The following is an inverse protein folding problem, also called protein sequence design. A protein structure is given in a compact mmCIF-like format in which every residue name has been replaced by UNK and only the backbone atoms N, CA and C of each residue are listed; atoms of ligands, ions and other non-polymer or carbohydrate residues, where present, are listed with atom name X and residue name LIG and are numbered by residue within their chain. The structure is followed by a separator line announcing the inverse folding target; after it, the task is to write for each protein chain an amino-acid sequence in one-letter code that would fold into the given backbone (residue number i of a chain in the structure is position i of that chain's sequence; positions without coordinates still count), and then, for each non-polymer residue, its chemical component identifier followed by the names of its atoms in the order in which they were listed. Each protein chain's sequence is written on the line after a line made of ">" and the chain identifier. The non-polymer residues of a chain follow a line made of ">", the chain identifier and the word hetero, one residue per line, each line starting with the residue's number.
data_IF_073569660912
#
_entry.id   IF_073569660912
#
_cell.length_a   1.000
_cell.length_b   1.000
_cell.length_c   1.000
_cell.angle_alpha   90.00
_cell.angle_beta   90.00
_cell.angle_gamma   90.00
#
_symmetry.space_group_name_H-M   'P 1'
#
loop_
_entity.id
_entity.type
_entity.pdbx_description
1 polymer ?
#
# COMPACT_ATOMS: atom_id res chain seq x y z
N UNK A 1 -16.11 13.21 38.33
CA UNK A 1 -16.37 12.94 36.67
C UNK A 1 -15.87 13.78 35.80
N UNK A 2 -15.86 15.34 36.23
CA UNK A 2 -14.50 16.14 35.42
C UNK A 2 -13.32 15.90 34.92
N UNK A 3 -12.68 15.02 35.73
CA UNK A 3 -11.66 14.78 35.28
C UNK A 3 -11.39 13.55 34.16
N UNK A 4 -12.51 12.52 34.40
CA UNK A 4 -12.41 11.64 32.91
C UNK A 4 -12.74 11.91 31.80
N UNK A 5 -13.85 13.19 32.21
CA UNK A 5 -13.95 13.89 30.04
C UNK A 5 -12.91 14.64 29.75
N UNK A 6 -12.38 14.92 30.92
CA UNK A 6 -10.75 15.48 29.66
C UNK A 6 -9.79 14.24 29.53
N UNK A 7 -9.74 13.22 30.67
CA UNK A 7 -8.81 11.94 29.73
C UNK A 7 -9.45 11.89 28.27
N UNK A 8 -10.73 11.83 28.33
CA UNK A 8 -11.96 11.03 26.72
C UNK A 8 -11.03 11.63 25.83
N UNK A 9 -11.56 12.96 26.18
CA UNK A 9 -11.48 14.05 25.02
C UNK A 9 -9.41 14.24 24.61
N UNK A 10 -9.17 13.96 25.40
CA UNK A 10 -7.57 14.08 24.89
C UNK A 10 -7.30 13.03 24.27
N UNK A 11 -7.62 11.23 24.70
CA UNK A 11 -7.42 10.08 24.10
C UNK A 11 -7.99 10.16 22.41
N UNK A 12 -9.26 10.95 22.59
CA UNK A 12 -10.21 11.38 21.25
C UNK A 12 -9.11 11.91 20.02
N UNK A 13 -8.82 13.22 20.61
CA UNK A 13 -8.00 14.42 20.11
C UNK A 13 -6.43 13.56 19.39
N UNK A 14 -6.40 11.90 20.07
CA UNK A 14 -5.04 11.82 19.98
C UNK A 14 -5.15 10.74 18.97
N UNK A 15 -6.57 10.05 19.03
CA UNK A 15 -6.97 9.41 17.80
C UNK A 15 -6.18 9.92 16.21
N UNK A 16 -5.24 9.79 16.14
CA UNK A 16 -4.63 10.29 14.48
C UNK A 16 -5.68 9.69 13.67
N UNK A 17 -6.62 10.53 12.47
CA UNK A 17 -7.00 9.24 11.91
C UNK A 17 -6.29 8.71 10.80
N UNK A 18 -6.46 7.39 11.01
CA UNK A 18 -5.39 6.24 10.39
C UNK A 18 -6.39 6.25 8.66
N UNK A 19 -6.07 7.45 7.90
CA UNK A 19 -5.83 7.55 6.27
C UNK A 19 -4.87 6.93 5.88
N UNK A 20 -5.69 6.22 4.87
CA UNK A 20 -4.35 5.56 3.96
C UNK A 20 -3.90 6.70 3.19
N UNK A 21 -2.66 7.06 3.00
CA UNK A 21 -2.09 8.15 2.25
C UNK A 21 -1.99 8.16 0.97
N UNK A 22 -2.68 9.22 0.57
CA UNK A 22 -2.69 9.69 -1.02
C UNK A 22 -1.42 9.67 -1.78
N UNK A 23 -1.63 9.46 -2.83
CA UNK A 23 -0.38 9.23 -3.69
C UNK A 23 0.57 11.08 -3.36
N UNK A 24 -0.10 12.27 -3.06
CA UNK A 24 0.78 13.15 -2.96
C UNK A 24 1.66 13.31 -1.68
N UNK A 25 0.63 12.38 -0.82
CA UNK A 25 1.53 12.31 0.58
C UNK A 25 2.62 11.63 0.21
N UNK A 26 2.23 10.27 -0.43
CA UNK A 26 3.61 9.30 -0.42
C UNK A 26 4.51 9.82 -0.94
N UNK A 27 4.47 10.90 -2.02
CA UNK A 27 5.34 11.46 -2.76
C UNK A 27 5.94 12.36 -2.03
N UNK A 28 5.16 13.67 -1.34
CA UNK A 28 5.51 14.16 -0.22
C UNK A 28 6.29 13.74 1.19
N UNK A 29 6.51 12.38 0.95
CA UNK A 29 7.19 12.01 2.22
C UNK A 29 8.44 11.72 2.19
N UNK A 30 9.56 11.15 3.20
CA UNK A 30 10.67 11.08 2.65
C UNK A 30 10.86 9.69 1.83
N UNK A 31 12.28 9.53 1.39
CA UNK A 31 12.28 8.38 0.12
C UNK A 31 11.95 7.44 0.95
N UNK A 32 12.65 7.22 2.28
CA UNK A 32 12.76 5.91 3.13
C UNK A 32 11.37 5.35 3.46
N UNK A 33 10.67 6.77 3.72
CA UNK A 33 9.15 6.37 4.26
C UNK A 33 8.03 5.62 3.53
N UNK A 34 8.28 6.43 2.07
CA UNK A 34 7.44 6.29 0.84
C UNK A 34 7.76 4.78 0.39
N UNK A 35 9.19 4.32 0.54
CA UNK A 35 9.50 2.94 0.04
C UNK A 35 8.83 1.77 0.29
N UNK A 36 9.33 2.29 2.29
CA UNK A 36 8.39 0.96 2.87
C UNK A 36 7.14 1.16 3.23
N UNK A 37 6.12 2.06 2.79
CA UNK A 37 4.97 2.10 2.24
C UNK A 37 4.41 1.10 1.26
N UNK A 38 5.02 1.91 0.49
CA UNK A 38 4.59 1.28 -0.36
C UNK A 38 5.24 -0.53 -0.58
N UNK A 39 6.11 -0.62 0.11
CA UNK A 39 6.71 -2.47 0.12
C UNK A 39 5.66 -2.75 1.37
N UNK A 40 4.99 -2.23 2.18
CA UNK A 40 4.33 -3.11 2.75
C UNK A 40 3.07 -3.00 2.46
N UNK A 41 2.36 -2.31 1.70
CA UNK A 41 1.13 -2.86 0.43
C UNK A 41 1.39 -3.87 -0.33
N UNK A 42 2.59 -3.93 -1.21
CA UNK A 42 2.99 -5.20 -2.10
C UNK A 42 2.74 -6.43 -1.09
N UNK A 43 3.35 -6.06 0.30
CA UNK A 43 3.25 -7.60 1.45
C UNK A 43 2.05 -8.32 1.56
N UNK A 44 1.43 -6.85 1.70
CA UNK A 44 -0.24 -7.21 1.96
C UNK A 44 -1.04 -7.76 0.99
N UNK A 45 -0.76 -7.18 -0.67
CA UNK A 45 -1.54 -8.17 -1.20
C UNK A 45 -0.78 -9.10 -1.84
N UNK A 46 0.40 -9.76 -1.19
CA UNK A 46 0.80 -10.83 -1.13
C UNK A 46 0.51 -11.83 -0.16
N UNK A 47 0.25 -11.74 1.05
CA UNK A 47 -0.03 -12.51 1.87
C UNK A 47 -1.38 -12.29 2.56
N UNK A 48 -1.99 -11.50 2.14
CA UNK A 48 -3.41 -11.30 2.05
C UNK A 48 -4.24 -12.40 1.31
N UNK A 49 -5.17 -13.25 2.07
CA UNK A 49 -5.61 -14.54 1.06
C UNK A 49 -7.06 -13.68 1.56
N UNK A 50 -7.91 -13.91 0.19
CA UNK A 50 -9.30 -12.95 0.15
C UNK A 50 -10.07 -14.61 0.38
N UNK A 51 -10.58 -15.81 0.40
CA UNK A 51 -10.75 -16.79 0.19
C UNK A 51 -11.39 -17.67 1.35
N UNK A 52 -12.54 -17.88 1.56
CA UNK A 52 -12.75 -18.90 2.65
C UNK A 52 -12.22 -20.26 2.05
N UNK A 53 -11.24 -20.50 1.55
CA UNK A 53 -10.29 -21.65 0.68
C UNK A 53 -8.82 -21.91 0.79
N UNK A 54 -8.21 -22.08 2.13
CA UNK A 54 -6.78 -22.04 2.03
C UNK A 54 -6.11 -22.38 1.03
N UNK A 55 -6.55 -22.99 0.38
CA UNK A 55 -5.64 -23.60 -0.67
C UNK A 55 -6.01 -22.93 -1.54
N UNK A 56 -6.56 -22.25 -2.14
CA UNK A 56 -6.72 -21.12 -3.34
C UNK A 56 -6.16 -20.21 -2.87
N UNK A 57 -6.55 -19.26 -1.93
CA UNK A 57 -5.07 -18.44 -1.10
C UNK A 57 -3.98 -19.00 -1.57
N UNK A 58 -3.31 -20.14 -1.12
CA UNK A 58 -1.89 -20.49 -1.41
C UNK A 58 -1.81 -20.45 -2.83
N UNK A 59 -2.86 -20.76 -3.71
CA UNK A 59 -2.50 -21.18 -5.06
C UNK A 59 -2.43 -19.38 -5.66
N UNK A 60 -3.10 -18.87 -5.36
CA UNK A 60 -3.13 -17.21 -5.66
C UNK A 60 -1.68 -16.69 -5.14
N UNK A 61 -1.42 -16.90 -4.02
CA UNK A 61 -0.20 -16.28 -3.47
C UNK A 61 1.02 -16.65 -4.15
N UNK A 62 0.71 -18.10 -4.92
CA UNK A 62 2.06 -18.49 -5.49
C UNK A 62 2.03 -18.13 -7.23
N UNK A 63 0.83 -17.81 -7.22
CA UNK A 63 0.66 -16.85 -8.43
C UNK A 63 1.26 -15.67 -8.78
N UNK A 64 1.28 -14.54 -7.53
CA UNK A 64 1.62 -13.05 -7.74
C UNK A 64 2.66 -13.45 -7.20
N UNK A 65 3.39 -14.23 -6.37
CA UNK A 65 4.72 -14.44 -5.86
C UNK A 65 5.59 -14.78 -6.91
N UNK A 66 5.22 -15.74 -7.99
CA UNK A 66 5.73 -16.01 -9.40
C UNK A 66 6.26 -14.89 -10.19
N UNK A 67 4.94 -14.14 -10.57
CA UNK A 67 5.37 -13.30 -11.32
C UNK A 67 6.25 -12.31 -10.88
N UNK A 68 6.43 -11.77 -9.72
CA UNK A 68 7.30 -10.49 -9.21
C UNK A 68 9.10 -11.27 -9.56
N UNK A 69 9.11 -12.79 -8.98
CA UNK A 69 10.46 -13.32 -9.34
C UNK A 69 10.67 -13.39 -10.94
N UNK A 70 9.76 -13.60 -11.75
CA UNK A 70 10.15 -13.66 -13.22
C UNK A 70 10.34 -12.00 -13.59
N UNK A 71 9.33 -11.01 -13.07
CA UNK A 71 9.88 -9.71 -13.29
C UNK A 71 11.11 -9.25 -12.64
N UNK A 72 11.51 -9.82 -11.67
CA UNK A 72 13.11 -9.33 -11.21
C UNK A 72 12.50 -8.37 -10.02
N UNK A 73 11.62 -7.78 -9.92
CA UNK A 73 11.18 -6.72 -8.64
C UNK A 73 12.04 -6.42 -7.80
N UNK A 74 12.80 -5.43 -7.72
CA UNK A 74 12.84 -5.08 -6.29
C UNK A 74 12.22 -4.05 -5.80
N UNK A 75 12.88 -4.04 -4.19
CA UNK A 75 12.00 -2.44 -3.67
C UNK A 75 12.61 -1.15 -4.12
N UNK A 76 13.92 -0.73 -4.59
CA UNK A 76 13.87 0.24 -5.81
C UNK A 76 13.20 0.54 -6.65
N UNK A 77 13.28 -1.08 -7.89
CA UNK A 77 12.43 -0.40 -8.86
C UNK A 77 10.94 -0.58 -8.81
N UNK A 78 10.69 -1.26 -7.55
CA UNK A 78 8.92 -1.16 -7.52
C UNK A 78 8.57 0.26 -6.83
N UNK A 79 9.26 0.84 -6.31
CA UNK A 79 9.17 2.22 -5.66
C UNK A 79 9.47 3.13 -6.89
N UNK A 80 10.25 2.89 -7.61
CA UNK A 80 10.49 3.77 -8.83
C UNK A 80 9.13 3.98 -10.15
N UNK A 81 8.38 2.58 -10.09
CA UNK A 81 7.74 2.06 -11.21
C UNK A 81 6.51 2.92 -10.58
N UNK A 82 6.38 2.63 -8.90
CA UNK A 82 5.00 3.53 -8.42
C UNK A 82 4.82 4.53 -8.27
N UNK A 83 6.09 5.58 -8.38
CA UNK A 83 5.97 6.96 -8.35
C UNK A 83 5.65 7.45 -9.89
N UNK A 84 6.46 6.67 -10.89
CA UNK A 84 5.69 6.79 -12.40
C UNK A 84 4.90 6.81 -12.60
N UNK A 85 4.00 6.06 -11.77
CA UNK A 85 2.62 5.74 -12.30
C UNK A 85 1.71 6.93 -11.83
N UNK A 86 2.10 7.00 -10.38
CA UNK A 86 1.58 8.20 -9.89
C UNK A 86 1.77 9.57 -10.01
N UNK A 87 2.84 9.93 -10.99
CA UNK A 87 3.45 11.38 -12.50
C UNK A 87 2.30 11.13 -13.08
N UNK A 88 2.24 9.88 -13.97
CA UNK A 88 1.40 9.93 -15.10
C UNK A 88 0.48 10.25 -15.23
N UNK A 89 -0.81 9.78 -13.64
CA UNK A 89 -1.97 9.10 -13.41
C UNK A 89 -2.48 10.58 -12.47
N UNK A 90 -2.82 12.04 -13.11
CA UNK A 90 -3.08 12.74 -12.32
C UNK A 90 -4.26 12.78 -10.78
N UNK A 91 -5.01 11.72 -11.21
CA UNK A 91 -5.96 11.06 -10.59
C UNK A 91 -5.52 10.56 -9.19
N UNK A 92 -4.10 9.76 -9.67
CA UNK A 92 -3.76 9.42 -8.43
C UNK A 92 -3.09 9.97 -7.15
N UNK A 93 -2.87 11.16 -7.49
CA UNK A 93 -2.55 12.10 -6.55
C UNK A 93 -3.57 12.62 -5.47
N UNK A 94 -4.69 12.68 -5.77
CA UNK A 94 -5.68 13.17 -4.63
C UNK A 94 -6.28 11.68 -3.91
N UNK A 95 -6.62 10.69 -4.78
CA UNK A 95 -6.44 8.97 -4.48
C UNK A 95 -5.72 8.32 -3.26
N UNK A 96 -5.96 7.04 -3.19
CA UNK A 96 -5.24 6.45 -1.73
C UNK A 96 -4.27 5.76 -2.83
N UNK A 97 -2.73 5.84 -2.14
CA UNK A 97 -1.79 5.52 -3.12
C UNK A 97 -1.83 3.96 -3.34
N UNK A 98 -2.90 3.28 -2.26
CA UNK A 98 -2.68 1.46 -2.30
C UNK A 98 -3.26 1.75 -4.04
N UNK A 99 -4.13 2.28 -4.54
CA UNK A 99 -4.79 2.02 -6.06
C UNK A 99 -3.66 2.10 -6.80
N UNK A 100 -2.80 2.80 -6.63
CA UNK A 100 -1.33 3.22 -7.47
C UNK A 100 -0.27 1.68 -7.40
N UNK A 101 -0.17 1.58 -6.08
CA UNK A 101 1.04 0.44 -6.12
C UNK A 101 -0.25 -0.60 -6.34
N UNK A 102 -1.16 -0.84 -6.17
CA UNK A 102 -1.81 -2.34 -6.70
C UNK A 102 -1.88 -2.41 -8.29
N UNK A 103 -2.41 -0.92 -8.90
CA UNK A 103 -2.56 -0.91 -10.77
C UNK A 103 -1.11 -1.05 -11.32
N UNK A 104 0.31 -0.61 -10.70
CA UNK A 104 1.40 -0.74 -11.14
C UNK A 104 1.77 -2.08 -11.26
N UNK A 105 1.59 -2.69 -9.92
CA UNK A 105 1.75 -4.22 -9.94
C UNK A 105 0.97 -5.28 -11.05
N UNK A 106 -0.26 -4.64 -11.31
CA UNK A 106 -1.26 -5.56 -12.24
C UNK A 106 -0.79 -5.14 -13.77
N UNK A 107 0.08 -4.00 -13.82
CA UNK A 107 0.45 -3.64 -15.53
C UNK A 107 2.10 -4.15 -15.25
N UNK A 108 2.61 -4.93 -14.47
CA UNK A 108 3.80 -5.56 -14.16
C UNK A 108 3.82 -7.31 -14.17
N UNK A 109 2.31 -7.61 -13.88
CA UNK A 109 2.07 -8.90 -13.79
C UNK A 109 0.86 -9.62 -14.71
N UNK A 110 0.18 -8.92 -15.26
CA UNK A 110 -1.18 -9.52 -16.18
C UNK A 110 -0.30 -8.67 -17.78
N UNK A 111 0.67 -10.21 -18.29
CA UNK A 111 1.14 -10.30 -19.17
C UNK A 111 0.77 -11.72 -20.12
#
# INVERSE_FOLDING_TARGET
>A
MTRLMYIIAFTVAMVSPVFALTGAQVKQSSPVYGRAYIWGVLEGYLFIGGSDDPVKDQAQQQLRLKCLMDAKITDSTFYEAVMHHIDRTPANLTEHAVGAVLQTLVEMCDR
#
